data_IF_575675544990
#
_entry.id   IF_575675544990
#
_cell.length_a   1.000
_cell.length_b   1.000
_cell.length_c   1.000
_cell.angle_alpha   90.00
_cell.angle_beta   90.00
_cell.angle_gamma   90.00
#
_symmetry.space_group_name_H-M   'P 1'
#
loop_
_entity.id
_entity.type
_entity.pdbx_description
1 polymer ?
#
# COMPACT_ATOMS: atom_id res chain seq x y z
N UNK A 1 0.60 57.54 48.41
CA UNK A 1 0.83 56.37 47.17
C UNK A 1 1.52 55.01 47.69
N UNK A 2 0.29 54.39 47.36
CA UNK A 2 0.72 52.91 47.32
C UNK A 2 -0.29 52.20 46.88
N UNK A 3 -0.18 51.31 45.08
CA UNK A 3 -1.26 51.12 44.12
C UNK A 3 -0.81 49.32 44.81
N UNK A 4 -2.36 49.16 44.67
CA UNK A 4 -2.29 47.23 44.86
C UNK A 4 -1.90 46.81 43.53
N UNK A 5 -1.63 45.88 43.49
CA UNK A 5 -1.65 44.95 42.12
C UNK A 5 -2.13 43.56 43.31
N UNK A 6 -3.47 42.81 42.80
CA UNK A 6 -3.60 41.80 43.10
C UNK A 6 -3.54 40.86 41.67
N UNK A 7 -2.43 40.05 41.56
CA UNK A 7 -2.59 39.72 39.75
C UNK A 7 -3.19 38.23 40.20
N UNK A 8 -4.53 38.28 39.50
CA UNK A 8 -5.52 36.78 39.02
C UNK A 8 -4.75 36.14 38.24
N UNK A 9 -4.54 34.96 38.48
CA UNK A 9 -4.14 33.42 37.98
C UNK A 9 -4.96 32.99 37.47
N UNK A 10 -5.93 32.95 35.99
CA UNK A 10 -6.69 32.59 35.54
C UNK A 10 -5.89 31.10 34.89
N UNK A 11 -6.14 29.98 35.54
CA UNK A 11 -5.73 28.54 34.77
C UNK A 11 -6.82 28.10 34.25
N UNK A 12 -6.72 28.62 32.89
CA UNK A 12 -7.47 27.91 31.63
C UNK A 12 -7.18 27.02 30.95
N UNK A 13 -7.39 25.93 32.02
CA UNK A 13 -7.33 24.40 31.30
C UNK A 13 -8.36 23.95 29.91
N UNK A 14 -7.07 24.27 29.12
CA UNK A 14 -7.74 23.99 27.53
C UNK A 14 -7.36 22.44 27.87
N UNK A 15 -8.75 21.97 28.04
CA UNK A 15 -8.59 19.99 27.72
C UNK A 15 -8.34 20.32 26.35
N UNK A 16 -7.25 19.98 25.62
CA UNK A 16 -6.79 19.44 24.23
C UNK A 16 -7.58 17.94 24.17
N UNK A 17 -8.95 18.04 24.08
CA UNK A 17 -9.65 16.84 23.66
C UNK A 17 -9.26 17.06 21.98
N UNK A 18 -7.93 16.26 21.42
CA UNK A 18 -7.44 15.82 20.04
C UNK A 18 -8.29 14.86 20.03
N UNK A 19 -9.66 15.33 19.61
CA UNK A 19 -10.29 14.28 18.64
C UNK A 19 -9.60 14.31 17.34
N UNK A 20 -9.08 13.52 17.11
CA UNK A 20 -8.53 12.94 15.57
C UNK A 20 -9.90 12.74 15.14
N UNK A 21 -10.48 13.65 14.19
CA UNK A 21 -11.43 13.55 13.49
C UNK A 21 -11.07 12.46 12.34
N UNK A 22 -11.56 11.62 12.77
CA UNK A 22 -11.51 9.91 11.71
C UNK A 22 -12.14 10.27 10.18
N UNK A 23 -11.32 10.63 9.64
CA UNK A 23 -11.26 11.30 8.15
C UNK A 23 -12.61 9.93 7.36
N UNK A 24 -13.85 10.42 7.19
CA UNK A 24 -14.71 9.31 6.23
C UNK A 24 -14.07 9.22 4.95
N UNK A 25 -14.29 7.60 4.45
CA UNK A 25 -14.15 7.58 3.39
C UNK A 25 -14.65 8.14 2.48
N UNK A 26 -14.10 8.47 1.20
CA UNK A 26 -14.55 9.62 -0.06
C UNK A 26 -14.91 8.66 -1.05
N UNK A 27 -13.67 7.90 -1.66
CA UNK A 27 -14.16 7.17 -2.99
C UNK A 27 -12.78 6.46 -3.18
N UNK A 28 -12.59 5.70 -4.28
CA UNK A 28 -11.63 4.47 -5.01
C UNK A 28 -11.09 5.79 -5.55
N UNK A 29 -9.78 6.11 -5.75
CA UNK A 29 -9.41 6.85 -7.15
C UNK A 29 -9.65 6.00 -8.45
N UNK A 30 -9.63 4.83 -8.44
CA UNK A 30 -9.74 4.36 -9.81
C UNK A 30 -10.78 2.52 -9.41
N UNK A 31 -11.47 2.44 -9.93
CA UNK A 31 -12.34 1.14 -9.36
C UNK A 31 -11.37 -0.24 -9.95
N UNK A 32 -11.24 -0.27 -11.19
CA UNK A 32 -10.73 -1.55 -12.15
C UNK A 32 -9.43 -0.80 -13.09
N UNK A 33 -8.53 -1.73 -13.38
CA UNK A 33 -7.64 -1.11 -14.31
C UNK A 33 -7.48 -2.30 -15.11
N UNK A 34 -7.05 -2.45 -15.84
CA UNK A 34 -6.23 -2.85 -17.50
C UNK A 34 -5.31 -4.66 -16.76
N UNK A 35 -4.77 -3.79 -15.91
CA UNK A 35 -3.51 -4.90 -15.58
C UNK A 35 -4.25 -5.85 -14.10
N UNK A 36 -5.38 -5.41 -13.60
CA UNK A 36 -5.82 -6.22 -12.11
C UNK A 36 -7.62 -6.63 -12.82
N UNK A 37 -7.20 -8.28 -12.30
CA UNK A 37 -8.61 -8.84 -12.63
C UNK A 37 -9.99 -8.29 -11.43
N UNK A 38 -9.84 -7.91 -10.50
CA UNK A 38 -10.71 -7.78 -9.65
C UNK A 38 -11.04 -6.61 -9.34
N UNK A 39 -12.06 -5.80 -8.15
CA UNK A 39 -12.83 -4.56 -8.31
C UNK A 39 -12.02 -3.96 -6.75
N UNK A 40 -11.39 -3.17 -6.47
CA UNK A 40 -11.47 -2.33 -5.45
C UNK A 40 -12.30 -1.50 -4.91
N UNK A 41 -13.79 -1.30 -5.78
CA UNK A 41 -14.54 -0.78 -5.35
C UNK A 41 -15.72 -1.60 -5.01
N UNK A 42 -15.47 -3.49 -4.75
CA UNK A 42 -16.17 -4.45 -4.26
C UNK A 42 -16.85 -3.88 -2.93
N UNK A 43 -17.98 -4.13 -2.36
CA UNK A 43 -18.71 -3.54 -0.99
C UNK A 43 -17.92 -4.04 0.07
N UNK A 44 -17.71 -5.15 -0.05
CA UNK A 44 -16.84 -5.72 0.66
C UNK A 44 -15.24 -5.15 0.76
N UNK A 45 -14.63 -4.48 -0.04
CA UNK A 45 -13.43 -4.04 -0.01
C UNK A 45 -14.14 -2.81 0.79
N UNK A 46 -14.73 -1.84 0.18
CA UNK A 46 -15.28 -0.33 0.63
C UNK A 46 -15.39 -0.61 2.19
N UNK A 47 -16.30 -1.49 2.84
CA UNK A 47 -16.61 -1.96 3.93
C UNK A 47 -15.07 -2.32 4.87
N UNK A 48 -14.40 -2.39 4.46
CA UNK A 48 -12.58 -3.13 4.66
C UNK A 48 -12.18 -1.17 5.33
N UNK A 49 -12.26 -0.39 4.17
CA UNK A 49 -11.53 0.71 3.67
C UNK A 49 -12.05 1.68 4.76
N UNK A 50 -13.23 1.55 5.00
CA UNK A 50 -14.17 2.63 6.32
C UNK A 50 -13.54 2.11 7.67
N UNK A 51 -13.76 0.81 7.68
CA UNK A 51 -13.35 -0.25 9.17
C UNK A 51 -11.63 0.66 9.46
N UNK A 52 -10.76 0.71 8.35
CA UNK A 52 -9.54 0.80 8.39
C UNK A 52 -8.67 2.48 8.72
N UNK A 53 -9.82 3.22 8.35
CA UNK A 53 -9.97 4.86 8.36
C UNK A 53 -10.37 5.01 9.80
N UNK A 54 -11.47 4.23 10.11
CA UNK A 54 -11.56 4.24 11.45
C UNK A 54 -10.88 4.17 12.58
N UNK A 55 -10.53 2.94 12.54
CA UNK A 55 -9.63 1.95 13.86
C UNK A 55 -7.68 2.13 13.45
N UNK A 56 -7.28 2.43 12.15
CA UNK A 56 -6.02 2.49 12.08
C UNK A 56 -5.26 3.58 11.95
N UNK A 57 -4.23 3.86 12.74
CA UNK A 57 -3.18 5.23 12.51
C UNK A 57 -2.44 5.04 11.12
N UNK A 58 -2.31 6.01 10.02
CA UNK A 58 -1.04 5.74 8.84
C UNK A 58 0.26 4.83 9.20
N UNK A 59 0.05 3.73 8.70
CA UNK A 59 1.74 3.34 8.85
C UNK A 59 2.18 3.16 7.41
N UNK A 60 2.28 4.06 6.35
CA UNK A 60 2.86 4.17 5.61
C UNK A 60 2.94 5.28 4.80
N UNK A 61 4.16 5.95 4.46
CA UNK A 61 4.67 6.89 3.97
C UNK A 61 3.76 8.53 4.55
N UNK A 62 4.01 8.24 6.27
CA UNK A 62 3.39 9.41 7.09
C UNK A 62 2.26 8.80 7.14
N UNK A 63 1.12 9.49 6.10
CA UNK A 63 0.03 9.58 6.28
C UNK A 63 -1.38 8.36 5.87
N UNK A 64 -0.49 7.43 4.70
CA UNK A 64 -1.50 6.62 4.51
C UNK A 64 -1.83 5.33 4.98
N UNK A 65 -2.43 4.76 5.07
CA UNK A 65 -2.52 3.28 5.67
C UNK A 65 -2.76 2.55 4.50
N UNK A 66 -1.59 1.60 4.51
CA UNK A 66 -1.65 0.56 3.70
C UNK A 66 -2.60 -0.34 4.01
N UNK A 67 -3.08 -1.65 2.87
CA UNK A 67 -3.50 -2.77 2.93
C UNK A 67 -3.53 -3.42 1.87
N UNK A 68 -3.41 -4.80 2.49
CA UNK A 68 -3.71 -5.79 1.72
C UNK A 68 -4.98 -6.20 1.39
N UNK A 69 -6.00 -6.64 0.10
CA UNK A 69 -7.41 -6.44 -0.52
C UNK A 69 -7.04 -8.34 -0.20
N UNK A 70 -6.50 -8.67 -0.90
CA UNK A 70 -6.38 -9.77 -1.92
C UNK A 70 -6.35 -10.82 -0.71
N UNK A 71 -5.74 -11.91 -1.27
CA UNK A 71 -5.49 -13.23 -0.16
C UNK A 71 -4.02 -13.67 0.47
N UNK A 72 -3.31 -14.64 0.67
CA UNK A 72 -2.66 -15.48 1.35
C UNK A 72 -1.59 -15.77 0.13
N UNK A 73 -2.25 -15.83 -0.94
CA UNK A 73 -1.43 -16.36 -1.94
C UNK A 73 -1.56 -15.19 -3.33
N UNK A 74 -2.54 -13.90 -3.36
CA UNK A 74 -2.48 -13.01 -3.84
C UNK A 74 -2.36 -11.49 -3.04
N UNK A 75 -1.34 -10.63 -3.47
CA UNK A 75 -1.05 -9.14 -3.03
C UNK A 75 -1.81 -8.70 -3.90
N UNK A 76 -2.91 -7.40 -3.65
CA UNK A 76 -3.60 -6.48 -3.92
C UNK A 76 -3.57 -5.38 -3.18
N UNK A 77 -2.69 -4.37 -3.47
CA UNK A 77 -2.35 -3.17 -2.48
C UNK A 77 -3.11 -2.14 -2.52
N UNK A 78 -3.95 -1.29 -1.50
CA UNK A 78 -4.48 0.13 -1.32
C UNK A 78 -4.02 1.13 -0.56
N UNK A 79 -3.86 2.05 -1.20
CA UNK A 79 -3.31 3.11 0.10
C UNK A 79 -4.26 4.01 0.35
N UNK A 80 -4.99 4.25 1.70
CA UNK A 80 -5.66 5.06 2.10
C UNK A 80 -5.03 6.12 2.74
N UNK A 81 -5.29 7.34 2.41
CA UNK A 81 -4.91 8.27 2.60
C UNK A 81 -5.73 8.94 4.02
N UNK A 82 -5.23 9.11 4.79
CA UNK A 82 -5.59 9.55 6.36
C UNK A 82 -6.46 11.15 6.24
N UNK A 83 -6.09 11.93 5.35
CA UNK A 83 -6.29 13.52 5.56
C UNK A 83 -7.58 13.42 4.41
N UNK A 84 -7.73 12.92 3.57
CA UNK A 84 -8.79 12.78 2.01
C UNK A 84 -9.71 12.16 1.85
N UNK A 85 -9.42 10.98 2.85
CA UNK A 85 -10.17 9.67 2.51
C UNK A 85 -10.44 9.06 1.05
N UNK A 86 -9.24 9.30 0.47
CA UNK A 86 -8.86 8.79 -0.73
C UNK A 86 -8.28 7.39 -0.80
N UNK A 87 -8.73 6.67 -1.06
CA UNK A 87 -8.30 5.05 -1.21
C UNK A 87 -7.03 5.07 -3.23
N UNK A 88 -6.15 4.56 -3.22
CA UNK A 88 -5.38 5.03 -4.50
C UNK A 88 -4.89 3.28 -4.53
N UNK A 89 -5.37 2.71 -5.50
CA UNK A 89 -5.24 0.91 -5.63
C UNK A 89 -3.12 1.10 -6.26
N UNK A 90 -2.81 0.02 -5.92
CA UNK A 90 -1.70 -0.57 -6.93
C UNK A 90 -2.27 -1.63 -7.86
N UNK A 91 -2.17 -1.10 -9.45
CA UNK A 91 -3.29 -1.97 -10.41
C UNK A 91 -2.09 -3.06 -10.83
N UNK A 92 -1.23 -3.41 -9.90
CA UNK A 92 -0.71 -4.96 -10.15
C UNK A 92 -1.34 -5.53 -9.29
N UNK A 93 -0.98 -7.46 -9.94
CA UNK A 93 -1.30 -8.17 -8.41
C UNK A 93 -0.52 -9.29 -8.36
N UNK A 94 0.44 -9.50 -7.46
CA UNK A 94 1.11 -9.93 -6.96
C UNK A 94 1.04 -11.47 -6.78
N UNK A 95 1.54 -12.24 -6.96
CA UNK A 95 1.13 -13.90 -6.64
C UNK A 95 2.59 -14.71 -6.57
N UNK A 96 2.91 -15.87 -6.12
CA UNK A 96 3.85 -16.83 -5.36
C UNK A 96 5.00 -16.62 -6.20
N UNK A 97 6.31 -17.11 -5.87
CA UNK A 97 7.58 -17.16 -6.22
C UNK A 97 7.42 -18.64 -6.82
N UNK A 98 8.01 -18.65 -8.44
CA UNK A 98 7.92 -20.19 -9.34
C UNK A 98 9.58 -20.55 -8.67
N UNK A 99 9.33 -21.88 -9.36
CA UNK A 99 10.85 -22.66 -9.67
C UNK A 99 10.77 -22.50 -10.99
N UNK A 100 11.98 -23.41 -11.84
CA UNK A 100 11.95 -22.97 -13.35
C UNK A 100 11.21 -23.85 -13.76
N UNK A 101 10.48 -25.00 -13.41
CA UNK A 101 9.30 -25.62 -13.63
C UNK A 101 7.76 -25.06 -13.60
N UNK A 102 7.85 -23.82 -13.63
CA UNK A 102 6.32 -22.90 -12.98
C UNK A 102 5.86 -23.49 -11.99
N UNK A 103 6.46 -24.23 -10.33
CA UNK A 103 5.71 -24.67 -9.41
C UNK A 103 5.79 -23.42 -8.44
N UNK A 104 4.78 -23.35 -7.71
CA UNK A 104 5.14 -21.92 -6.96
C UNK A 104 5.52 -22.75 -5.53
N UNK A 105 6.48 -22.40 -5.25
CA UNK A 105 7.55 -22.73 -3.95
C UNK A 105 7.03 -21.84 -3.04
N UNK A 106 6.62 -20.78 -3.10
CA UNK A 106 7.13 -19.81 -1.73
C UNK A 106 5.78 -18.38 -1.73
N UNK A 107 5.22 -18.20 -0.83
CA UNK A 107 4.00 -17.34 -1.13
C UNK A 107 4.92 -15.42 -1.42
N UNK A 108 3.50 -14.93 -2.17
CA UNK A 108 4.03 -13.37 -2.46
C UNK A 108 4.21 -12.63 -1.27
N UNK A 109 5.42 -12.08 -0.95
CA UNK A 109 5.53 -11.07 0.50
C UNK A 109 5.60 -9.48 0.09
N UNK A 110 5.61 -8.74 1.36
CA UNK A 110 5.43 -7.29 0.89
C UNK A 110 6.20 -6.68 1.97
N UNK A 111 7.01 -5.78 2.21
CA UNK A 111 7.49 -4.25 2.63
C UNK A 111 7.35 -3.11 2.64
N UNK A 112 6.95 -2.60 3.55
CA UNK A 112 6.98 -0.99 3.77
C UNK A 112 7.16 -0.60 5.22
N UNK A 113 7.60 0.30 5.16
CA UNK A 113 7.28 1.24 6.72
C UNK A 113 6.51 2.94 6.45
N UNK A 114 6.20 3.42 8.14
CA UNK A 114 5.88 4.60 7.97
C UNK A 114 6.79 6.09 7.49
N UNK A 115 7.98 5.32 7.62
CA UNK A 115 8.76 6.66 7.39
C UNK A 115 9.60 6.47 5.92
N UNK A 116 9.67 5.32 5.15
CA UNK A 116 9.99 5.38 3.91
C UNK A 116 8.83 5.10 2.79
N UNK A 117 8.77 5.87 1.79
CA UNK A 117 7.81 6.09 0.83
C UNK A 117 7.95 5.00 0.05
N UNK A 118 8.36 3.83 -0.07
CA UNK A 118 8.72 2.30 -0.53
C UNK A 118 7.65 1.51 -0.27
N UNK A 119 6.46 1.34 -1.12
CA UNK A 119 6.22 -0.10 -0.56
C UNK A 119 6.68 -1.06 -1.62
N UNK A 120 7.94 -2.32 -0.93
CA UNK A 120 8.10 -3.52 -2.02
C UNK A 120 7.27 -4.72 -1.74
N UNK A 121 6.90 -5.12 -3.26
CA UNK A 121 6.47 -7.00 -3.76
C UNK A 121 7.24 -7.30 -3.66
N UNK A 122 6.86 -8.75 -3.57
CA UNK A 122 7.80 -10.03 -3.99
C UNK A 122 7.09 -11.38 -4.40
N UNK A 123 7.37 -11.69 -5.41
CA UNK A 123 6.87 -12.66 -6.19
C UNK A 123 6.45 -12.37 -7.63
N UNK A 124 5.98 -13.02 -8.00
CA UNK A 124 5.61 -12.67 -10.08
C UNK A 124 4.35 -12.11 -9.87
N UNK A 125 4.61 -10.84 -10.80
CA UNK A 125 3.68 -9.87 -10.99
C UNK A 125 2.92 -9.72 -12.26
N UNK A 126 1.18 -9.89 -12.25
CA UNK A 126 0.86 -10.19 -13.69
C UNK A 126 0.46 -8.85 -13.57
N UNK A 127 -0.34 -8.10 -15.62
CA UNK A 127 -0.30 -7.08 -15.85
C UNK A 127 -1.60 -7.29 -16.58
N UNK A 128 -2.45 -8.16 -16.23
CA UNK A 128 -4.09 -8.35 -16.89
C UNK A 128 -4.08 -8.20 -18.28
N UNK A 129 -4.55 -9.39 -18.99
CA UNK A 129 -5.25 -9.35 -19.89
C UNK A 129 -6.40 -10.48 -20.63
N UNK A 130 -7.02 -10.82 -19.91
CA UNK A 130 -8.10 -12.32 -19.59
C UNK A 130 -7.98 -13.09 -18.65
N UNK A 131 -8.60 -13.78 -18.53
CA UNK A 131 -8.91 -15.08 -17.56
C UNK A 131 -7.72 -15.93 -18.45
N UNK A 132 -6.25 -16.17 -17.54
CA UNK A 132 -5.22 -16.57 -17.58
C UNK A 132 -3.84 -16.43 -18.37
N UNK A 133 -4.30 -15.09 -17.61
CA UNK A 133 -3.40 -14.14 -18.73
C UNK A 133 -1.82 -13.61 -17.80
N UNK A 134 -1.14 -13.59 -18.74
CA UNK A 134 0.88 -13.69 -18.40
C UNK A 134 1.04 -13.60 -16.95
N UNK A 135 1.99 -14.13 -17.07
CA UNK A 135 3.11 -13.50 -16.00
C UNK A 135 3.91 -12.57 -17.02
N UNK A 136 3.89 -11.08 -16.33
CA UNK A 136 4.17 -10.22 -16.46
C UNK A 136 6.32 -10.16 -16.86
N UNK A 137 6.24 -10.72 -15.01
CA UNK A 137 7.60 -11.39 -14.87
C UNK A 137 7.47 -12.27 -13.94
N UNK A 138 7.91 -12.96 -13.79
CA UNK A 138 8.24 -13.90 -13.07
C UNK A 138 9.18 -13.56 -11.68
N UNK A 139 8.84 -14.28 -10.36
CA UNK A 139 10.05 -13.85 -9.33
C UNK A 139 11.12 -12.74 -9.38
N UNK A 140 10.07 -11.28 -9.12
CA UNK A 140 10.99 -10.03 -9.06
C UNK A 140 10.56 -9.98 -7.79
N UNK A 141 11.43 -8.50 -6.69
CA UNK A 141 11.04 -8.17 -6.57
C UNK A 141 10.60 -6.21 -6.87
N UNK A 142 9.53 -5.53 -6.64
CA UNK A 142 9.79 -4.30 -7.10
C UNK A 142 8.88 -3.35 -6.25
N UNK A 143 9.37 -2.22 -6.15
CA UNK A 143 9.13 -1.64 -5.19
C UNK A 143 8.14 -0.30 -5.92
N UNK A 144 6.91 0.41 -5.28
CA UNK A 144 6.09 1.22 -5.81
C UNK A 144 6.17 2.22 -4.26
N UNK A 145 6.25 3.84 -5.13
CA UNK A 145 5.80 4.94 -3.90
C UNK A 145 4.28 5.39 -4.41
N UNK A 146 3.66 6.35 -3.96
CA UNK A 146 2.09 6.98 -4.10
C UNK A 146 2.99 8.44 -4.93
N UNK A 147 2.68 8.46 -6.20
CA UNK A 147 3.35 9.57 -6.52
C UNK A 147 1.69 10.71 -7.42
N UNK A 148 2.41 12.24 -6.90
CA UNK A 148 1.44 13.02 -7.12
C UNK A 148 1.38 14.09 -8.34
N UNK A 149 0.77 13.97 -9.83
CA UNK A 149 1.45 13.95 -10.61
C UNK A 149 0.19 15.26 -11.55
N UNK A 150 0.29 16.80 -11.26
CA UNK A 150 -0.99 17.33 -11.53
C UNK A 150 -2.10 16.76 -11.14
N UNK A 151 -2.88 16.42 -11.81
CA UNK A 151 -4.53 15.77 -11.78
C UNK A 151 -4.28 14.28 -11.08
N UNK A 152 -3.29 13.77 -10.83
CA UNK A 152 -3.39 11.96 -10.64
C UNK A 152 -2.89 12.15 -9.55
N UNK A 153 -3.46 10.90 -8.43
CA UNK A 153 -2.17 10.33 -7.59
C UNK A 153 -2.39 8.79 -7.26
N UNK A 154 -1.39 8.22 -7.73
CA UNK A 154 -0.77 6.60 -7.52
C UNK A 154 0.37 5.92 -7.56
N UNK A 155 -0.06 4.79 -7.49
CA UNK A 155 1.93 3.95 -7.30
C UNK A 155 2.41 4.37 -8.65
N UNK A 156 3.48 4.22 -8.31
CA UNK A 156 4.31 4.48 -9.79
C UNK A 156 5.92 3.94 -9.14
N UNK A 157 6.41 2.73 -10.34
CA UNK A 157 7.84 2.26 -9.81
C UNK A 157 8.57 2.66 -10.92
N UNK A 158 9.73 2.62 -10.66
CA UNK A 158 10.99 3.03 -11.61
C UNK A 158 11.78 1.69 -11.95
N UNK A 159 11.97 1.42 -13.15
CA UNK A 159 13.45 -0.08 -13.38
C UNK A 159 14.49 -0.40 -12.66
N UNK A 160 14.93 0.83 -11.89
CA UNK A 160 15.68 0.82 -10.58
C UNK A 160 15.15 -0.13 -9.78
N UNK A 161 13.83 0.26 -9.30
CA UNK A 161 13.29 -0.52 -7.73
C UNK A 161 13.07 -1.93 -8.37
N UNK A 162 13.16 -2.64 -9.58
CA UNK A 162 13.17 -3.71 -9.55
C UNK A 162 13.96 -5.01 -9.91
N UNK A 163 13.87 -5.32 -9.39
CA UNK A 163 14.72 -6.59 -9.50
C UNK A 163 14.93 -8.13 -9.35
N UNK A 164 14.89 -8.80 -10.73
CA UNK A 164 14.75 -9.89 -11.01
C UNK A 164 15.91 -10.96 -10.77
N UNK A 165 14.85 -12.48 -10.22
CA UNK A 165 15.25 -13.45 -9.31
C UNK A 165 15.44 -14.64 -10.23
N UNK A 166 16.36 -15.55 -10.29
CA UNK A 166 16.29 -16.76 -10.83
C UNK A 166 16.30 -17.70 -9.60
N UNK A 167 15.72 -19.11 -9.86
CA UNK A 167 15.87 -20.09 -8.86
C UNK A 167 17.06 -20.85 -9.20
N UNK A 168 17.53 -21.05 -8.25
CA UNK A 168 18.86 -21.96 -7.84
C UNK A 168 18.63 -23.01 -7.14
N UNK A 169 18.04 -24.40 -8.30
CA UNK A 169 18.13 -25.18 -7.95
C UNK A 169 18.83 -26.45 -7.04
N UNK A 170 19.96 -25.91 -6.80
CA UNK A 170 21.06 -26.30 -5.86
C UNK A 170 20.78 -26.09 -4.86
N UNK A 171 20.67 -24.89 -4.52
CA UNK A 171 20.42 -24.55 -2.94
C UNK A 171 18.82 -24.02 -2.72
N UNK A 172 18.49 -24.13 -3.85
CA UNK A 172 16.38 -24.76 -3.67
C UNK A 172 16.22 -22.86 -3.14
N UNK A 173 16.67 -22.14 -3.61
CA UNK A 173 16.48 -20.56 -3.31
C UNK A 173 16.72 -19.68 -4.86
N UNK A 174 15.97 -18.29 -4.52
CA UNK A 174 16.12 -17.38 -5.37
C UNK A 174 17.25 -16.54 -5.36
N UNK A 175 17.98 -16.49 -6.55
CA UNK A 175 19.15 -15.69 -6.19
C UNK A 175 18.57 -14.50 -7.39
N UNK A 176 19.35 -13.19 -7.21
CA UNK A 176 19.17 -12.48 -7.94
C UNK A 176 19.91 -12.45 -9.30
N UNK A 177 19.54 -12.08 -10.30
CA UNK A 177 19.85 -12.45 -11.57
C UNK A 177 21.41 -11.04 -11.80
N UNK A 178 22.56 -11.74 -11.94
CA UNK A 178 23.52 -10.91 -12.08
C UNK A 178 23.44 -9.95 -13.17
N UNK A 179 23.61 -8.50 -13.14
CA UNK A 179 23.49 -7.38 -14.04
C UNK A 179 24.16 -7.53 -15.26
#
# INVERSE_FOLDING_TARGET
MKIQLITLLILSGCCLSSASANVPFKKVSECDSDYFNGDYCAKANIAKYKTALKNMKANFDKKYILLNTGTSDSLEMIALDTQTGIAYPLNYQFTGWEDNQGNVKKKPSYTFSLNDPKLCLMGSQFDGDHPGTHETYSNIRNCFSIKKERSFTSFDSTYTDKVQYQYDDKKKTWIPYPD
#
